data_IF_600315171360
#
_entry.id   IF_600315171360
#
_cell.length_a   1.000
_cell.length_b   1.000
_cell.length_c   1.000
_cell.angle_alpha   90.00
_cell.angle_beta   90.00
_cell.angle_gamma   90.00
#
_symmetry.space_group_name_H-M   'P 1'
#
loop_
_entity.id
_entity.type
_entity.pdbx_description
1 polymer ?
#
# COMPACT_ATOMS: atom_id res chain seq x y z
N UNK A 1 -34.79 -8.82 64.23
CA UNK A 1 -34.94 -8.98 62.66
C UNK A 1 -34.15 -8.31 61.75
N UNK A 2 -33.87 -7.41 62.09
CA UNK A 2 -32.83 -6.14 61.39
C UNK A 2 -31.85 -6.14 60.89
N UNK A 3 -30.93 -7.03 61.71
CA UNK A 3 -29.68 -7.77 61.31
C UNK A 3 -29.72 -8.75 60.07
N UNK A 4 -30.61 -9.54 59.68
CA UNK A 4 -30.34 -10.55 58.87
C UNK A 4 -31.31 -9.81 57.59
N UNK A 5 -31.90 -9.04 57.28
CA UNK A 5 -32.83 -7.88 56.56
C UNK A 5 -31.04 -6.94 55.73
N UNK A 6 -30.25 -6.61 56.76
CA UNK A 6 -29.18 -5.83 56.47
C UNK A 6 -28.28 -6.85 55.50
N UNK A 7 -28.19 -7.91 56.09
CA UNK A 7 -26.74 -9.00 55.36
C UNK A 7 -27.99 -9.25 53.99
N UNK A 8 -29.04 -9.47 53.99
CA UNK A 8 -29.89 -9.83 52.54
C UNK A 8 -29.54 -8.97 51.55
N UNK A 9 -29.59 -7.51 52.03
CA UNK A 9 -29.75 -6.25 51.37
C UNK A 9 -28.28 -5.87 50.85
N UNK A 10 -27.35 -6.46 51.23
CA UNK A 10 -26.06 -6.29 51.24
C UNK A 10 -25.46 -7.30 50.04
N UNK A 11 -26.15 -8.54 50.03
CA UNK A 11 -24.98 -9.62 49.71
C UNK A 11 -26.01 -9.46 47.82
N UNK A 12 -27.33 -8.94 47.84
CA UNK A 12 -28.07 -9.02 47.00
C UNK A 12 -27.19 -7.51 45.89
N UNK A 13 -27.08 -6.64 46.42
CA UNK A 13 -26.28 -5.28 46.34
C UNK A 13 -24.56 -5.93 46.10
N UNK A 14 -24.06 -6.38 46.29
CA UNK A 14 -22.68 -6.98 45.81
C UNK A 14 -23.11 -7.59 44.75
N UNK A 15 -23.84 -8.44 44.65
CA UNK A 15 -24.43 -9.68 43.79
C UNK A 15 -24.34 -8.51 42.32
N UNK A 16 -25.27 -7.98 42.42
CA UNK A 16 -25.31 -6.55 41.39
C UNK A 16 -24.45 -5.99 40.75
N UNK A 17 -23.76 -5.31 41.72
CA UNK A 17 -23.02 -4.44 41.22
C UNK A 17 -21.72 -5.86 40.22
N UNK A 18 -21.75 -6.77 41.21
CA UNK A 18 -20.04 -8.35 40.14
C UNK A 18 -20.56 -8.58 38.99
N UNK A 19 -22.04 -8.37 38.86
CA UNK A 19 -22.64 -8.77 37.37
C UNK A 19 -23.09 -7.40 36.45
N UNK A 20 -23.04 -6.35 36.85
CA UNK A 20 -22.57 -4.95 36.53
C UNK A 20 -21.11 -5.36 35.72
N UNK A 21 -20.48 -5.49 36.59
CA UNK A 21 -18.71 -5.08 35.87
C UNK A 21 -18.51 -6.55 35.05
N UNK A 22 -19.24 -7.44 35.32
CA UNK A 22 -18.80 -8.68 34.65
C UNK A 22 -19.47 -8.49 33.13
N UNK A 23 -20.91 -7.82 33.32
CA UNK A 23 -21.50 -7.64 31.81
C UNK A 23 -20.56 -6.36 31.38
N UNK A 24 -20.24 -5.44 31.81
CA UNK A 24 -19.63 -4.29 31.43
C UNK A 24 -18.16 -4.55 30.34
N UNK A 25 -17.50 -5.67 31.35
CA UNK A 25 -16.13 -6.66 30.89
C UNK A 25 -16.80 -6.83 29.94
N UNK A 26 -17.50 -7.81 29.35
CA UNK A 26 -17.73 -8.69 28.15
C UNK A 26 -18.61 -8.01 26.80
N UNK A 27 -19.25 -6.57 27.36
CA UNK A 27 -18.99 -5.29 26.32
C UNK A 27 -18.16 -4.94 25.63
N UNK A 28 -17.20 -4.38 26.76
CA UNK A 28 -15.71 -4.03 26.01
C UNK A 28 -14.60 -4.90 25.46
N UNK A 29 -14.96 -6.50 25.85
CA UNK A 29 -14.17 -7.49 25.03
C UNK A 29 -14.89 -7.30 23.63
N UNK A 30 -16.16 -7.92 23.76
CA UNK A 30 -16.64 -7.85 22.00
C UNK A 30 -16.51 -7.09 21.34
N UNK A 31 -16.59 -5.66 21.97
CA UNK A 31 -16.57 -4.37 21.21
C UNK A 31 -15.08 -4.32 20.16
N UNK A 32 -14.09 -4.65 21.00
CA UNK A 32 -12.91 -4.60 20.55
C UNK A 32 -12.42 -5.75 19.81
N UNK A 33 -12.87 -6.71 19.67
CA UNK A 33 -12.82 -8.10 18.59
C UNK A 33 -13.80 -7.41 17.57
N UNK A 34 -14.96 -7.10 17.72
CA UNK A 34 -15.34 -6.35 16.42
C UNK A 34 -14.56 -5.16 15.37
N UNK A 35 -14.07 -4.40 16.49
CA UNK A 35 -13.64 -3.53 15.45
C UNK A 35 -12.03 -4.04 15.23
N UNK A 36 -11.24 -5.29 15.53
CA UNK A 36 -10.31 -5.87 15.05
C UNK A 36 -10.62 -6.53 13.54
N UNK A 37 -12.03 -7.39 13.65
CA UNK A 37 -12.24 -8.12 12.93
C UNK A 37 -12.78 -6.66 11.47
N UNK A 38 -13.13 -5.94 11.55
CA UNK A 38 -13.78 -4.89 11.00
C UNK A 38 -12.19 -4.46 10.05
N UNK A 39 -11.64 -4.16 11.13
CA UNK A 39 -9.67 -3.73 10.20
C UNK A 39 -9.23 -4.94 9.61
N UNK A 40 -9.54 -6.23 10.31
CA UNK A 40 -8.30 -7.36 9.37
C UNK A 40 -9.40 -7.15 7.89
N UNK A 41 -11.11 -7.48 8.07
CA UNK A 41 -11.65 -7.54 6.65
C UNK A 41 -11.46 -6.08 6.13
N UNK A 42 -11.24 -5.01 5.98
CA UNK A 42 -10.89 -3.99 5.29
C UNK A 42 -9.73 -3.94 5.25
N UNK A 43 -8.64 -4.45 5.20
CA UNK A 43 -7.19 -5.08 4.82
C UNK A 43 -7.45 -5.81 4.12
N UNK A 44 -7.71 -7.30 4.35
CA UNK A 44 -8.13 -7.96 3.21
C UNK A 44 -8.78 -7.20 2.20
N UNK A 45 -9.69 -6.33 2.32
CA UNK A 45 -10.45 -5.79 0.85
C UNK A 45 -9.54 -4.52 0.32
N UNK A 46 -8.16 -4.50 0.88
CA UNK A 46 -7.08 -3.33 0.20
C UNK A 46 -6.15 -4.73 -1.51
N UNK A 47 -6.26 -3.77 -2.21
CA UNK A 47 -5.68 -4.19 -3.68
C UNK A 47 -4.64 -3.73 -3.72
N UNK A 48 -4.10 -3.02 -2.86
CA UNK A 48 -2.50 -2.19 -2.67
C UNK A 48 -1.82 -2.86 -1.94
N UNK A 49 -0.44 -3.09 -2.25
CA UNK A 49 0.43 -3.55 -1.49
C UNK A 49 0.71 -2.48 -0.10
N UNK A 50 0.90 -2.90 1.19
CA UNK A 50 1.28 -2.22 2.01
C UNK A 50 2.90 -2.27 2.55
N UNK A 51 3.19 -1.15 3.35
CA UNK A 51 5.19 -1.21 3.48
C UNK A 51 4.86 -2.43 4.10
N UNK A 52 4.48 -3.41 4.79
CA UNK A 52 4.81 -4.64 4.87
C UNK A 52 4.97 -5.90 3.84
N UNK A 53 3.71 -5.40 2.95
CA UNK A 53 3.58 -6.53 1.78
C UNK A 53 4.72 -6.03 0.66
N UNK A 54 5.61 -5.33 0.94
CA UNK A 54 6.52 -5.21 0.12
C UNK A 54 7.95 -6.27 -0.13
N UNK A 55 8.33 -6.88 -0.98
CA UNK A 55 9.10 -7.36 -1.28
C UNK A 55 10.59 -6.80 -1.06
N UNK A 56 11.55 -7.27 -0.43
CA UNK A 56 12.63 -7.20 0.24
C UNK A 56 13.74 -6.87 -1.37
N UNK A 57 13.71 -7.68 -2.53
CA UNK A 57 13.64 -7.04 -3.23
C UNK A 57 13.08 -7.36 -4.95
N UNK A 58 12.55 -5.97 -5.08
CA UNK A 58 11.51 -5.96 -6.45
C UNK A 58 11.88 -6.45 -7.66
N UNK A 59 13.09 -7.14 -7.55
CA UNK A 59 13.77 -7.50 -8.72
C UNK A 59 13.08 -9.23 -8.73
N UNK A 60 12.83 -9.62 -7.85
CA UNK A 60 12.91 -11.49 -7.74
C UNK A 60 11.05 -11.37 -7.56
N UNK A 61 10.77 -12.43 -7.95
CA UNK A 61 9.17 -13.34 -7.55
C UNK A 61 8.37 -12.12 -8.35
N UNK A 62 8.17 -10.66 -8.82
CA UNK A 62 7.14 -10.01 -8.97
C UNK A 62 6.72 -10.20 -10.44
N UNK A 63 5.30 -9.69 -10.94
CA UNK A 63 5.53 -9.61 -12.05
C UNK A 63 5.61 -9.04 -13.04
N UNK A 64 6.28 -7.74 -12.01
CA UNK A 64 7.71 -6.66 -12.78
C UNK A 64 8.96 -7.35 -13.62
N UNK A 65 8.84 -8.60 -12.75
CA UNK A 65 10.60 -9.40 -13.19
C UNK A 65 9.94 -9.92 -14.70
N UNK A 66 8.70 -10.56 -14.18
CA UNK A 66 8.23 -11.75 -15.60
C UNK A 66 8.13 -10.54 -16.80
N UNK A 67 7.20 -8.96 -16.92
CA UNK A 67 7.25 -7.98 -17.96
C UNK A 67 8.76 -7.51 -17.78
N UNK A 68 9.46 -7.23 -17.49
CA UNK A 68 11.08 -7.27 -17.97
C UNK A 68 11.84 -7.82 -18.66
N UNK A 69 11.54 -9.37 -18.21
CA UNK A 69 12.22 -10.38 -19.20
C UNK A 69 11.35 -10.50 -20.34
N UNK A 70 10.07 -10.13 -20.68
CA UNK A 70 9.00 -10.39 -21.62
C UNK A 70 9.53 -9.33 -22.72
N UNK A 71 10.32 -8.03 -22.46
CA UNK A 71 10.67 -6.91 -23.57
C UNK A 71 9.18 -6.92 -24.03
N UNK A 72 7.95 -6.70 -23.86
CA UNK A 72 7.05 -6.90 -25.23
C UNK A 72 6.06 -5.41 -24.77
N UNK A 73 6.40 -4.47 -25.68
CA UNK A 73 6.15 -3.19 -25.66
C UNK A 73 4.77 -3.03 -25.46
N UNK A 74 3.68 -3.64 -25.55
CA UNK A 74 2.22 -3.85 -25.11
C UNK A 74 2.13 -4.16 -23.89
N UNK A 75 2.89 -5.02 -23.42
CA UNK A 75 2.34 -5.26 -21.57
C UNK A 75 3.33 -4.20 -21.14
N UNK A 76 4.29 -3.30 -21.22
CA UNK A 76 4.67 -2.24 -21.13
C UNK A 76 3.80 -1.14 -21.20
N UNK A 77 3.30 -0.60 -22.45
CA UNK A 77 2.07 0.36 -22.17
C UNK A 77 0.93 0.57 -21.83
N UNK A 78 0.81 -0.93 -21.56
CA UNK A 78 -0.65 -1.07 -20.92
C UNK A 78 0.16 -1.26 -19.45
N UNK A 79 1.15 -1.79 -18.79
CA UNK A 79 1.36 -1.35 -17.20
C UNK A 79 2.10 -0.33 -17.22
N UNK A 80 2.52 0.32 -17.56
CA UNK A 80 3.50 1.34 -17.31
C UNK A 80 2.90 2.52 -17.61
N UNK A 81 2.50 3.05 -18.89
CA UNK A 81 1.98 3.35 -20.14
C UNK A 81 3.17 4.55 -21.07
N UNK A 82 4.36 3.60 -21.04
CA UNK A 82 5.41 3.78 -21.49
C UNK A 82 5.85 2.61 -22.60
N UNK A 83 6.72 2.55 -23.43
CA UNK A 83 7.57 1.57 -24.03
C UNK A 83 8.92 0.87 -23.33
N UNK A 84 9.18 -0.23 -24.05
CA UNK A 84 10.53 -0.66 -23.51
C UNK A 84 11.98 0.05 -23.11
N UNK A 85 11.88 0.98 -24.77
CA UNK A 85 12.85 1.94 -24.45
C UNK A 85 13.23 3.20 -23.75
N UNK A 86 11.97 3.44 -23.28
CA UNK A 86 11.84 4.79 -22.26
C UNK A 86 12.25 4.21 -20.76
N UNK A 87 11.53 2.61 -20.82
CA UNK A 87 12.05 2.31 -19.73
C UNK A 87 13.05 1.94 -19.63
N UNK A 88 14.29 1.58 -20.24
CA UNK A 88 15.72 1.99 -20.22
C UNK A 88 16.30 2.60 -20.14
N UNK A 89 15.77 3.69 -20.34
CA UNK A 89 16.33 5.14 -20.56
C UNK A 89 16.47 5.84 -18.97
N UNK A 90 15.12 5.51 -18.46
CA UNK A 90 15.23 5.98 -17.29
C UNK A 90 15.93 4.85 -16.04
N UNK A 91 16.00 3.87 -16.14
CA UNK A 91 17.21 3.05 -15.44
C UNK A 91 18.29 4.03 -16.01
N UNK A 92 19.24 3.82 -17.21
CA UNK A 92 19.96 4.20 -17.57
C UNK A 92 20.00 5.95 -16.64
N UNK A 93 19.48 6.82 -16.26
CA UNK A 93 19.25 8.23 -16.20
C UNK A 93 19.65 8.11 -14.70
N UNK A 94 19.95 6.94 -13.92
CA UNK A 94 20.37 6.66 -12.54
C UNK A 94 19.28 5.70 -11.69
N UNK A 95 18.02 5.20 -12.24
CA UNK A 95 17.28 4.89 -11.47
C UNK A 95 17.37 3.06 -11.17
N UNK A 96 18.46 2.77 -12.31
CA UNK A 96 18.67 1.25 -11.88
C UNK A 96 19.71 0.97 -10.66
N UNK A 97 20.14 2.24 -10.58
CA UNK A 97 21.17 2.32 -9.04
C UNK A 97 19.77 1.89 -7.58
N UNK A 98 18.53 2.16 -7.67
CA UNK A 98 17.64 2.41 -6.89
C UNK A 98 16.46 1.18 -6.96
N UNK A 99 16.57 0.83 -8.11
CA UNK A 99 15.70 -0.40 -8.93
C UNK A 99 15.97 -1.52 -7.95
N UNK A 100 17.89 -1.57 -8.41
CA UNK A 100 18.02 -3.23 -7.90
C UNK A 100 18.15 -3.21 -5.90
N UNK A 101 18.21 -1.71 -5.56
CA UNK A 101 18.47 -1.61 -3.88
C UNK A 101 17.83 -2.54 -3.44
N UNK A 102 18.30 -3.76 -2.51
CA UNK A 102 17.52 -4.03 -1.64
C UNK A 102 17.25 -3.13 -0.78
N UNK A 103 15.47 -2.79 -0.24
CA UNK A 103 14.99 -1.94 0.75
C UNK A 103 15.18 -3.06 2.07
N UNK A 104 16.00 -2.55 3.06
CA UNK A 104 16.44 -2.61 4.15
C UNK A 104 14.76 -2.22 5.05
N UNK A 105 13.61 -3.02 5.84
CA UNK A 105 12.54 -2.57 6.12
C UNK A 105 12.80 -1.65 7.18
N UNK A 106 14.17 -0.79 7.83
CA UNK A 106 14.03 0.07 8.81
C UNK A 106 13.45 0.94 8.02
N UNK A 107 12.30 1.87 8.21
CA UNK A 107 11.83 2.42 9.01
C UNK A 107 12.49 4.05 7.97
N UNK A 108 13.36 3.87 7.15
CA UNK A 108 14.05 5.57 7.06
C UNK A 108 12.89 6.30 5.65
N UNK A 109 13.41 7.66 5.89
CA UNK A 109 13.17 8.62 5.08
C UNK A 109 13.38 8.39 3.91
N UNK A 110 12.79 8.59 2.35
CA UNK A 110 12.90 8.29 1.25
C UNK A 110 13.41 9.98 0.66
N UNK A 111 14.66 10.00 1.05
CA UNK A 111 15.44 11.26 0.40
C UNK A 111 15.24 11.12 -1.04
N UNK A 112 14.09 12.21 -1.57
CA UNK A 112 14.38 12.53 -3.30
C UNK A 112 15.66 13.24 -3.35
N UNK A 113 16.77 12.76 -3.50
CA UNK A 113 17.80 13.52 -4.07
C UNK A 113 17.76 13.67 -5.82
N UNK A 114 16.65 14.87 -5.80
CA UNK A 114 16.02 15.39 -7.27
C UNK A 114 17.55 15.67 -7.91
N UNK A 115 17.62 14.98 -9.04
CA UNK A 115 18.26 15.99 -10.38
C UNK A 115 16.87 15.67 -11.07
N UNK A 116 16.29 17.18 -11.43
CA UNK A 116 14.95 17.37 -12.70
C UNK A 116 15.46 17.25 -13.77
N UNK A 117 15.25 16.03 -14.32
CA UNK A 117 15.84 15.63 -15.65
C UNK A 117 14.17 16.09 -16.21
N UNK A 118 14.39 17.96 -16.65
CA UNK A 118 13.55 18.57 -17.60
C UNK A 118 12.97 17.75 -18.55
N UNK A 119 11.77 16.61 -19.10
CA UNK A 119 11.73 16.28 -20.56
C UNK A 119 10.34 17.12 -20.68
N UNK A 120 11.08 18.37 -21.42
CA UNK A 120 10.20 19.23 -22.38
C UNK A 120 9.43 18.02 -23.29
N UNK A 121 7.83 17.80 -22.68
CA UNK A 121 7.18 17.76 -23.53
C UNK A 121 6.51 18.97 -24.70
N UNK A 122 7.16 18.04 -25.91
CA UNK A 122 6.19 19.21 -26.57
C UNK A 122 5.04 18.93 -27.55
N UNK A 123 4.15 19.35 -26.99
CA UNK A 123 2.63 19.32 -27.57
C UNK A 123 2.60 19.45 -28.91
N UNK A 124 2.67 18.31 -29.46
CA UNK A 124 2.12 18.60 -31.26
C UNK A 124 0.34 18.16 -31.17
N UNK A 125 -0.52 19.01 -31.38
CA UNK A 125 -1.57 19.19 -31.44
C UNK A 125 -2.27 18.57 -33.36
N UNK A 126 -2.24 16.95 -33.06
CA UNK A 126 -3.37 16.65 -34.79
C UNK A 126 -4.98 16.83 -34.10
N UNK A 127 -5.16 17.54 -34.88
CA UNK A 127 -7.32 17.59 -34.71
C UNK A 127 -7.17 15.67 -35.73
N UNK A 128 -7.73 14.60 -34.65
CA UNK A 128 -8.12 13.68 -35.54
C UNK A 128 -8.66 12.48 -34.21
N UNK A 129 -9.62 11.90 -34.45
CA UNK A 129 -10.98 11.31 -33.57
C UNK A 129 -9.53 10.32 -32.43
N UNK A 130 -9.58 10.34 -31.48
CA UNK A 130 -10.03 9.08 -30.91
C UNK A 130 -8.58 8.23 -30.91
N UNK A 131 -7.19 8.67 -29.94
CA UNK A 131 -6.33 8.01 -29.74
C UNK A 131 -4.63 8.65 -29.36
N UNK A 132 -4.44 9.27 -28.23
CA UNK A 132 -3.26 9.76 -27.60
C UNK A 132 -2.53 8.80 -27.76
N UNK A 133 -2.08 8.85 -28.72
CA UNK A 133 -0.28 7.90 -29.19
C UNK A 133 0.77 8.47 -28.82
N UNK A 134 1.57 9.03 -27.81
CA UNK A 134 2.43 9.72 -27.54
C UNK A 134 3.49 8.67 -27.47
N UNK A 135 4.22 9.64 -29.21
CA UNK A 135 5.41 9.17 -29.91
C UNK A 135 6.40 10.10 -29.33
N UNK A 136 7.62 9.20 -28.25
CA UNK A 136 8.54 9.94 -28.05
C UNK A 136 9.66 10.14 -29.13
N UNK A 137 10.33 10.89 -29.58
CA UNK A 137 11.67 10.77 -30.61
C UNK A 137 12.56 10.93 -30.12
N UNK A 138 13.51 10.35 -29.56
CA UNK A 138 14.96 10.35 -28.92
C UNK A 138 15.60 10.66 -30.22
N UNK A 139 16.26 12.24 -30.34
CA UNK A 139 17.39 12.59 -31.22
C UNK A 139 18.69 12.09 -30.46
N UNK A 140 19.17 11.29 -31.56
CA UNK A 140 20.95 10.63 -30.82
C UNK A 140 21.74 11.96 -30.84
N UNK A 141 22.57 11.97 -30.25
CA UNK A 141 23.63 12.90 -30.39
C UNK A 141 25.28 11.90 -30.62
N UNK A 142 26.03 12.66 -31.17
CA UNK A 142 27.03 11.86 -31.57
C UNK A 142 28.21 11.66 -30.14
#
# INVERSE_FOLDING_TARGET
>A
MDHLVAHYLLTHAYEQDLRQQTAAGFIIIAAVQAVQERIARANLRRLYLTRADRLPNPREGTPWTQLFHSRNDRAFITTMGFDVRCFFLILDSGFAAQWGRRLDVDGGEVRVLGSVVECSAQKSSVRGVGGLTLRAKCRGGS
#
